data_IF_696714186402
#
_entry.id   IF_696714186402
#
_cell.length_a   1.000
_cell.length_b   1.000
_cell.length_c   1.000
_cell.angle_alpha   90.00
_cell.angle_beta   90.00
_cell.angle_gamma   90.00
#
_symmetry.space_group_name_H-M   'P 1'
#
loop_
_entity.id
_entity.type
_entity.pdbx_description
1 polymer ?
#
# COMPACT_ATOMS: atom_id res chain seq x y z
N UNK A 1 -2.99 -50.33 16.61
CA UNK A 1 -3.03 -49.87 15.41
C UNK A 1 -2.90 -48.26 15.03
N UNK A 2 -1.52 -48.01 15.19
CA UNK A 2 -1.03 -46.72 15.17
C UNK A 2 -1.79 -46.04 13.73
N UNK A 3 -2.83 -45.00 13.87
CA UNK A 3 -2.96 -44.27 12.76
C UNK A 3 -2.33 -42.52 12.89
N UNK A 4 -1.61 -42.14 12.76
CA UNK A 4 -0.81 -40.40 13.44
C UNK A 4 -1.77 -39.98 12.55
N UNK A 5 -1.89 -38.50 13.59
CA UNK A 5 -2.51 -37.49 12.45
C UNK A 5 -1.82 -36.78 11.37
N UNK A 6 -2.82 -36.31 10.18
CA UNK A 6 -2.59 -35.52 9.07
C UNK A 6 -3.06 -34.09 9.61
N UNK A 7 -2.22 -32.91 9.85
CA UNK A 7 -3.05 -31.94 10.13
C UNK A 7 -2.80 -30.89 8.77
N UNK A 8 -4.00 -30.46 8.35
CA UNK A 8 -4.11 -29.81 6.92
C UNK A 8 -3.85 -27.53 7.48
N UNK A 9 -2.56 -27.71 7.35
CA UNK A 9 -1.87 -26.72 6.92
C UNK A 9 -2.97 -26.00 6.35
N UNK A 10 -3.37 -24.63 6.59
CA UNK A 10 -4.14 -23.67 6.02
C UNK A 10 -2.93 -22.93 5.74
N UNK A 11 -2.37 -22.83 3.90
CA UNK A 11 -1.52 -21.69 3.34
C UNK A 11 -2.66 -20.68 3.44
N UNK A 12 -2.03 -19.31 3.88
CA UNK A 12 -2.40 -17.84 3.90
C UNK A 12 -2.33 -18.13 2.69
N UNK A 13 -3.44 -17.22 2.24
CA UNK A 13 -3.39 -16.49 0.48
C UNK A 13 -2.17 -15.48 0.71
N UNK A 14 -1.26 -15.77 0.29
CA UNK A 14 -0.09 -14.49 0.06
C UNK A 14 0.17 -14.81 -1.75
N UNK A 15 -0.40 -13.53 -2.09
CA UNK A 15 -0.27 -13.43 -3.85
C UNK A 15 1.57 -13.39 -3.92
N UNK A 16 1.55 -14.89 -3.78
CA UNK A 16 3.23 -15.10 -3.41
C UNK A 16 3.54 -15.52 -4.96
N UNK A 17 4.00 -14.54 -6.03
CA UNK A 17 5.01 -15.30 -7.16
C UNK A 17 5.98 -15.42 -6.81
N UNK A 18 6.04 -16.81 -6.75
CA UNK A 18 7.64 -17.73 -6.44
C UNK A 18 7.92 -18.41 -7.97
N UNK A 19 8.93 -18.28 -7.94
CA UNK A 19 10.11 -18.96 -9.06
C UNK A 19 11.19 -20.11 -8.64
N UNK A 20 11.06 -21.25 -9.87
CA UNK A 20 12.24 -22.08 -9.67
C UNK A 20 13.44 -22.01 -9.61
N UNK A 21 14.32 -22.32 -9.06
CA UNK A 21 16.00 -22.00 -9.40
C UNK A 21 16.34 -22.10 -10.79
N UNK A 22 15.81 -23.64 -11.25
CA UNK A 22 16.07 -23.54 -12.86
C UNK A 22 15.30 -22.09 -13.62
N UNK A 23 14.63 -21.62 -13.12
CA UNK A 23 13.94 -20.09 -13.85
C UNK A 23 14.24 -18.82 -13.30
N UNK A 24 14.98 -18.80 -12.69
CA UNK A 24 15.68 -18.01 -12.35
C UNK A 24 17.09 -17.85 -13.02
N UNK A 25 17.16 -16.38 -13.71
CA UNK A 25 18.39 -16.02 -14.35
C UNK A 25 19.28 -15.70 -13.13
N UNK A 26 19.53 -15.39 -12.20
CA UNK A 26 20.72 -15.36 -11.11
C UNK A 26 21.49 -16.84 -10.92
N UNK A 27 20.72 -18.00 -11.23
CA UNK A 27 21.58 -19.02 -11.39
C UNK A 27 22.40 -19.26 -12.75
N UNK A 28 23.56 -19.86 -12.32
CA UNK A 28 24.03 -20.82 -13.77
C UNK A 28 23.93 -21.61 -13.30
N UNK A 29 24.14 -22.64 -14.43
CA UNK A 29 24.56 -24.02 -14.11
C UNK A 29 26.05 -24.78 -14.35
N UNK A 30 26.28 -25.47 -13.27
CA UNK A 30 27.10 -25.47 -12.87
C UNK A 30 27.20 -27.56 -13.44
N UNK A 31 29.23 -27.67 -13.77
CA UNK A 31 29.54 -29.17 -14.23
C UNK A 31 29.44 -30.03 -12.94
N UNK A 32 29.39 -30.10 -11.77
CA UNK A 32 28.59 -30.92 -10.63
C UNK A 32 27.11 -31.32 -10.60
N UNK A 33 26.99 -32.44 -11.08
CA UNK A 33 25.50 -32.80 -10.88
C UNK A 33 24.59 -32.78 -10.53
N UNK A 34 25.26 -33.04 -8.86
CA UNK A 34 25.16 -33.32 -7.53
C UNK A 34 24.58 -31.24 -6.73
N UNK A 35 25.45 -30.61 -7.67
CA UNK A 35 25.32 -29.78 -7.57
C UNK A 35 25.25 -28.02 -8.58
N UNK A 36 24.74 -28.33 -9.31
CA UNK A 36 24.33 -28.14 -10.54
C UNK A 36 24.16 -26.26 -10.71
N UNK A 37 22.99 -25.85 -10.01
CA UNK A 37 22.52 -24.80 -9.94
C UNK A 37 23.58 -23.70 -9.07
N UNK A 38 24.30 -22.66 -9.30
CA UNK A 38 25.27 -22.03 -9.18
C UNK A 38 24.74 -20.30 -8.67
N UNK A 39 24.82 -20.14 -7.07
CA UNK A 39 24.59 -18.84 -7.71
C UNK A 39 25.85 -17.97 -6.97
N UNK A 40 26.37 -17.05 -7.92
CA UNK A 40 27.45 -15.95 -7.37
C UNK A 40 27.95 -15.28 -6.40
N UNK A 41 28.02 -15.33 -5.44
CA UNK A 41 28.39 -13.45 -4.53
C UNK A 41 29.40 -13.11 -4.52
N UNK A 42 30.34 -13.10 -4.92
CA UNK A 42 31.71 -12.70 -5.74
C UNK A 42 32.57 -13.15 -6.44
N UNK A 43 32.89 -12.40 -7.14
CA UNK A 43 34.29 -13.12 -7.62
C UNK A 43 35.80 -12.87 -7.15
N UNK A 44 36.74 -13.19 -7.31
CA UNK A 44 38.10 -12.61 -7.30
C UNK A 44 38.58 -11.39 -8.42
N UNK A 45 37.96 -11.63 -9.09
CA UNK A 45 38.48 -10.75 -9.78
C UNK A 45 37.95 -8.83 -9.32
N UNK A 46 36.99 -9.28 -8.12
CA UNK A 46 36.21 -8.04 -7.85
C UNK A 46 36.80 -7.55 -6.82
N UNK A 47 38.29 -8.08 -6.14
CA UNK A 47 39.32 -7.13 -5.66
C UNK A 47 38.51 -6.82 -3.96
N UNK A 48 38.81 -5.88 -3.48
CA UNK A 48 38.47 -5.76 -2.01
C UNK A 48 37.59 -6.16 -1.96
N UNK A 49 36.42 -5.81 -2.59
CA UNK A 49 34.82 -6.05 -2.25
C UNK A 49 34.55 -7.91 -1.68
N UNK A 50 35.26 -8.64 -2.87
CA UNK A 50 35.09 -10.18 -2.85
C UNK A 50 35.74 -10.47 -1.22
N UNK A 51 36.90 -9.54 -0.73
CA UNK A 51 37.06 -9.84 0.80
C UNK A 51 36.02 -9.90 1.68
N UNK A 52 34.99 -9.17 1.53
CA UNK A 52 33.61 -8.63 2.49
C UNK A 52 33.19 -9.80 3.02
N UNK A 53 32.12 -9.76 3.67
CA UNK A 53 31.07 -11.27 3.90
C UNK A 53 30.21 -11.34 2.81
N UNK A 54 29.98 -11.99 2.53
CA UNK A 54 29.31 -12.70 1.38
C UNK A 54 28.05 -13.49 1.85
N UNK A 55 26.82 -13.07 1.57
CA UNK A 55 25.83 -13.72 2.37
C UNK A 55 24.11 -13.66 0.94
N UNK A 56 24.20 -14.97 1.05
CA UNK A 56 22.34 -14.64 0.61
C UNK A 56 21.63 -15.41 1.47
N UNK A 57 20.05 -14.27 1.48
CA UNK A 57 19.07 -15.09 2.10
C UNK A 57 17.93 -15.06 0.86
N UNK A 58 17.01 -16.43 1.45
CA UNK A 58 16.27 -17.20 0.41
C UNK A 58 14.65 -16.99 1.23
N UNK A 59 13.65 -16.99 1.08
CA UNK A 59 12.88 -17.68 1.42
C UNK A 59 11.95 -18.83 0.38
N UNK A 60 11.97 -19.39 0.94
CA UNK A 60 11.75 -20.87 0.22
C UNK A 60 9.96 -20.99 0.20
N UNK A 61 9.09 -21.33 -0.57
CA UNK A 61 8.14 -21.77 -1.06
C UNK A 61 7.86 -23.31 -1.17
N UNK A 62 8.81 -23.92 -2.00
CA UNK A 62 8.38 -25.44 -2.32
C UNK A 62 9.80 -26.08 -2.05
N UNK A 63 9.79 -27.35 -1.75
CA UNK A 63 10.64 -28.10 -1.77
C UNK A 63 10.82 -29.38 -2.79
N UNK A 64 12.06 -30.24 -3.57
CA UNK A 64 11.09 -31.33 -4.25
C UNK A 64 10.84 -32.74 -3.07
N UNK A 65 10.86 -33.77 -3.40
CA UNK A 65 10.58 -34.59 -2.64
C UNK A 65 11.91 -35.04 -2.32
N UNK A 66 12.63 -35.17 -1.48
CA UNK A 66 13.52 -35.57 -0.77
C UNK A 66 14.36 -34.40 -0.16
N UNK A 67 14.00 -33.10 -0.14
CA UNK A 67 14.36 -31.93 0.12
C UNK A 67 15.45 -31.89 -0.74
N UNK A 68 15.98 -30.30 -0.75
CA UNK A 68 17.22 -30.16 -1.39
C UNK A 68 18.17 -29.02 -0.24
N UNK A 69 19.54 -29.22 -0.60
CA UNK A 69 20.73 -28.79 0.08
C UNK A 69 21.55 -27.92 -0.59
N UNK A 70 22.02 -26.58 -0.05
CA UNK A 70 22.73 -25.70 -0.56
C UNK A 70 24.27 -25.97 0.35
N UNK A 71 25.50 -26.05 -0.22
CA UNK A 71 26.48 -25.02 0.44
C UNK A 71 27.44 -24.39 -0.47
N UNK A 72 28.54 -23.85 0.58
CA UNK A 72 29.07 -22.84 0.43
C UNK A 72 30.65 -23.63 -0.75
N UNK A 73 30.61 -23.09 -1.89
CA UNK A 73 32.10 -23.09 -3.20
C UNK A 73 32.50 -21.92 -2.27
N UNK A 74 34.10 -21.72 -2.39
CA UNK A 74 35.26 -20.80 -2.10
C UNK A 74 36.52 -20.78 -2.28
N UNK A 75 37.21 -19.95 -3.08
CA UNK A 75 38.87 -19.84 -3.06
C UNK A 75 39.13 -19.37 -1.49
N UNK A 76 40.53 -20.40 -1.46
CA UNK A 76 41.37 -20.30 -0.06
C UNK A 76 42.15 -19.36 -0.48
N UNK A 77 43.05 -18.89 0.48
CA UNK A 77 44.56 -18.00 0.10
C UNK A 77 45.25 -18.45 -0.47
N UNK A 78 45.69 -19.77 -0.82
CA UNK A 78 46.39 -20.53 -1.46
C UNK A 78 45.68 -20.58 -2.74
N UNK A 79 44.79 -20.08 -3.08
CA UNK A 79 44.33 -20.64 -4.36
C UNK A 79 43.38 -21.69 -4.95
N UNK A 80 43.56 -22.33 -3.54
CA UNK A 80 42.78 -23.77 -3.36
C UNK A 80 41.23 -24.05 -3.53
N UNK A 81 40.58 -24.37 -4.21
CA UNK A 81 38.94 -24.91 -4.00
C UNK A 81 38.86 -25.21 -2.22
N UNK A 82 37.11 -24.77 -1.69
CA UNK A 82 37.10 -24.99 -0.66
C UNK A 82 35.60 -25.55 -1.20
N UNK A 83 35.01 -26.84 -0.34
CA UNK A 83 33.33 -26.80 -0.24
C UNK A 83 32.92 -27.00 0.84
N UNK A 84 31.86 -26.62 1.69
CA UNK A 84 31.56 -26.40 2.92
C UNK A 84 30.85 -27.90 2.80
N UNK A 85 30.14 -28.48 4.04
CA UNK A 85 29.43 -28.72 4.37
C UNK A 85 27.80 -28.68 3.49
N UNK A 86 27.19 -29.86 2.82
CA UNK A 86 25.45 -29.58 3.18
C UNK A 86 24.88 -29.29 4.08
N UNK A 87 23.99 -28.43 4.20
CA UNK A 87 22.90 -27.63 4.72
C UNK A 87 21.69 -27.79 4.19
N UNK A 88 20.82 -28.48 4.64
CA UNK A 88 19.48 -28.95 4.38
C UNK A 88 18.73 -27.46 4.49
N UNK A 89 17.75 -27.29 3.11
CA UNK A 89 17.26 -25.82 2.80
C UNK A 89 15.55 -26.10 3.70
N UNK A 90 15.21 -25.33 4.21
CA UNK A 90 13.58 -25.45 5.01
C UNK A 90 12.90 -24.54 4.36
N UNK A 91 11.46 -24.60 4.09
CA UNK A 91 10.09 -23.75 4.10
C UNK A 91 10.67 -22.39 4.67
N UNK A 92 10.70 -21.39 4.10
CA UNK A 92 10.24 -19.76 4.67
C UNK A 92 12.26 -19.57 4.78
N UNK A 93 12.47 -18.66 5.14
CA UNK A 93 13.50 -17.84 5.05
C UNK A 93 14.56 -18.81 5.42
N UNK A 94 15.75 -18.94 4.71
CA UNK A 94 16.90 -19.12 4.70
C UNK A 94 18.21 -18.44 4.72
N UNK A 95 18.75 -18.35 5.63
CA UNK A 95 20.13 -17.22 5.51
C UNK A 95 21.75 -18.01 5.98
N UNK A 96 22.51 -18.12 4.54
CA UNK A 96 23.97 -18.55 4.40
C UNK A 96 25.29 -17.27 4.73
N UNK A 97 25.86 -17.13 5.66
CA UNK A 97 26.86 -15.80 5.43
C UNK A 97 28.55 -16.51 5.49
N UNK A 98 29.05 -16.25 4.74
CA UNK A 98 30.59 -16.03 4.73
C UNK A 98 31.49 -15.36 5.47
N UNK A 99 32.17 -15.44 5.87
CA UNK A 99 32.82 -14.22 7.00
C UNK A 99 33.78 -13.72 5.69
N UNK A 100 34.28 -12.67 5.99
CA UNK A 100 34.90 -11.58 5.74
C UNK A 100 36.47 -12.57 5.85
N UNK A 101 37.57 -11.91 4.83
CA UNK A 101 38.89 -12.00 4.74
C UNK A 101 39.43 -10.94 5.00
N UNK A 102 40.80 -10.99 3.94
CA UNK A 102 41.47 -10.24 3.90
C UNK A 102 42.66 -10.44 2.23
N UNK A 103 41.99 -11.64 1.47
CA UNK A 103 42.69 -11.74 0.30
C UNK A 103 41.01 -12.09 -0.73
N UNK A 104 41.96 -11.51 -1.65
CA UNK A 104 40.73 -11.98 -2.89
C UNK A 104 40.05 -13.43 -3.38
N UNK A 105 38.60 -13.31 -3.38
CA UNK A 105 38.30 -14.83 -3.50
C UNK A 105 37.01 -14.83 -4.05
N UNK A 106 36.81 -15.85 -4.61
CA UNK A 106 35.59 -16.46 -4.93
C UNK A 106 34.54 -16.83 -4.42
N UNK A 107 33.32 -16.47 -4.35
CA UNK A 107 32.64 -17.55 -2.95
C UNK A 107 30.88 -17.49 -3.90
N UNK A 108 30.90 -18.83 -3.64
CA UNK A 108 29.72 -19.33 -4.41
C UNK A 108 28.46 -20.15 -3.78
N UNK A 109 26.92 -20.10 -3.55
CA UNK A 109 26.33 -20.81 -3.38
C UNK A 109 26.04 -22.04 -4.03
N UNK A 110 26.01 -23.12 -4.15
CA UNK A 110 25.78 -24.62 -4.95
C UNK A 110 24.45 -25.20 -4.35
N UNK A 111 23.14 -25.26 -5.27
CA UNK A 111 22.30 -26.03 -4.97
C UNK A 111 21.90 -27.25 -5.37
N UNK A 112 21.61 -28.39 -4.74
CA UNK A 112 21.58 -29.71 -5.22
C UNK A 112 20.42 -30.23 -6.18
N UNK A 113 19.26 -28.93 -6.13
CA UNK A 113 18.13 -28.97 -6.93
C UNK A 113 17.90 -27.70 -7.24
N UNK A 114 17.46 -27.71 -8.72
CA UNK A 114 16.75 -26.64 -9.27
C UNK A 114 15.11 -26.54 -8.90
N UNK A 115 14.36 -27.20 -8.64
CA UNK A 115 12.98 -27.56 -8.56
C UNK A 115 12.68 -26.84 -6.81
N UNK A 116 13.88 -26.22 -6.40
CA UNK A 116 13.65 -25.21 -5.54
C UNK A 116 12.24 -23.85 -5.38
N UNK A 117 11.43 -23.93 -5.13
CA UNK A 117 10.45 -22.41 -5.11
C UNK A 117 10.95 -21.42 -4.12
N UNK A 118 11.05 -20.40 -4.60
CA UNK A 118 11.17 -19.19 -3.46
C UNK A 118 10.47 -18.29 -4.12
N UNK A 119 10.03 -17.02 -3.16
CA UNK A 119 9.50 -16.13 -3.34
C UNK A 119 10.74 -14.57 -2.89
N UNK A 120 11.67 -15.17 -2.65
CA UNK A 120 12.44 -13.93 -2.46
C UNK A 120 14.21 -14.47 -2.25
N UNK A 121 14.43 -13.49 -3.20
CA UNK A 121 16.57 -14.14 -3.16
C UNK A 121 16.96 -12.93 -3.11
N UNK A 122 18.03 -12.64 -1.70
CA UNK A 122 18.73 -11.69 -2.06
C UNK A 122 20.46 -12.02 -2.01
N UNK A 123 21.47 -11.28 -2.11
CA UNK A 123 22.92 -11.28 -2.28
C UNK A 123 23.55 -10.40 -2.42
N UNK A 124 23.71 -10.40 -0.96
CA UNK A 124 24.98 -9.52 -0.36
C UNK A 124 23.92 -7.87 0.32
N UNK A 125 22.02 -8.47 0.19
CA UNK A 125 21.52 -7.42 0.14
C UNK A 125 21.01 -6.96 -1.02
N UNK A 126 21.42 -7.50 -2.26
CA UNK A 126 20.72 -6.95 -3.13
C UNK A 126 20.01 -8.09 -3.49
N UNK A 127 18.30 -7.33 -4.25
CA UNK A 127 17.37 -8.41 -4.33
C UNK A 127 17.92 -9.40 -5.69
N UNK A 128 17.38 -10.37 -5.81
CA UNK A 128 17.64 -11.03 -7.29
C UNK A 128 16.49 -10.59 -8.40
N UNK A 129 17.15 -10.84 -9.61
CA UNK A 129 16.13 -10.20 -10.93
C UNK A 129 14.93 -10.79 -10.58
N UNK A 130 15.06 -12.20 -10.97
CA UNK A 130 14.31 -13.37 -11.12
C UNK A 130 12.80 -13.46 -10.40
N UNK A 131 13.03 -12.79 -9.46
CA UNK A 131 11.62 -12.47 -8.58
C UNK A 131 10.92 -11.19 -8.64
N UNK A 132 10.04 -11.17 -9.46
CA UNK A 132 9.32 -10.01 -10.14
C UNK A 132 8.23 -9.89 -8.84
N UNK A 133 8.82 -9.29 -8.04
CA UNK A 133 7.66 -8.81 -6.28
C UNK A 133 6.39 -8.18 -6.73
N UNK A 134 5.46 -8.56 -7.39
CA UNK A 134 4.40 -7.73 -7.75
C UNK A 134 4.11 -6.57 -7.05
N UNK A 135 4.80 -6.53 -5.71
CA UNK A 135 4.87 -5.42 -4.70
C UNK A 135 5.77 -4.43 -4.96
N UNK A 136 6.43 -4.35 -6.17
CA UNK A 136 7.03 -2.73 -6.74
C UNK A 136 6.27 -2.38 -8.11
N UNK A 137 5.03 -1.64 -7.65
CA UNK A 137 4.85 -0.60 -8.28
C UNK A 137 5.77 0.17 -9.45
N UNK A 138 6.24 -0.76 -10.59
CA UNK A 138 7.56 -0.11 -11.63
C UNK A 138 6.72 0.56 -12.31
N UNK A 139 6.17 1.86 -11.94
CA UNK A 139 6.17 2.63 -12.85
C UNK A 139 7.45 3.36 -12.57
N UNK A 140 8.44 3.23 -13.23
CA UNK A 140 9.40 4.15 -13.27
C UNK A 140 9.97 4.76 -14.73
N UNK A 141 9.98 6.12 -14.10
CA UNK A 141 10.12 6.89 -15.15
C UNK A 141 11.37 7.89 -15.55
N UNK A 142 12.04 8.21 -16.98
CA UNK A 142 13.55 8.67 -16.89
C UNK A 142 13.39 10.14 -16.59
N UNK A 143 14.73 10.56 -15.95
CA UNK A 143 14.48 11.62 -15.63
C UNK A 143 13.97 12.74 -16.92
N UNK A 144 14.30 12.62 -18.18
CA UNK A 144 13.95 13.10 -19.67
C UNK A 144 12.61 13.30 -19.71
N UNK A 145 12.17 12.05 -18.99
CA UNK A 145 10.51 12.21 -19.26
C UNK A 145 9.72 12.53 -18.18
N UNK A 146 10.59 12.83 -16.79
CA UNK A 146 9.62 13.82 -16.08
C UNK A 146 9.50 15.39 -16.01
N UNK A 147 8.19 15.98 -15.84
CA UNK A 147 8.23 17.19 -15.58
C UNK A 147 8.37 17.85 -15.05
N UNK A 148 9.14 17.38 -13.79
CA UNK A 148 9.49 18.14 -12.67
C UNK A 148 11.06 18.67 -13.12
N UNK A 149 11.79 18.03 -14.23
CA UNK A 149 13.23 18.16 -14.54
C UNK A 149 13.32 19.35 -15.71
N UNK A 150 14.05 19.97 -15.64
CA UNK A 150 13.98 21.27 -16.72
C UNK A 150 15.49 20.95 -17.23
N UNK A 151 15.61 21.12 -18.86
CA UNK A 151 16.90 21.68 -19.29
C UNK A 151 17.46 22.60 -19.29
N UNK A 152 18.87 22.35 -18.96
CA UNK A 152 19.99 23.41 -18.74
C UNK A 152 20.88 23.58 -19.46
N UNK A 153 21.75 24.63 -19.89
CA UNK A 153 22.53 25.26 -20.84
C UNK A 153 23.89 24.54 -20.55
N UNK A 154 24.27 23.57 -19.78
CA UNK A 154 25.29 22.84 -19.38
C UNK A 154 25.49 21.38 -19.75
N UNK A 155 26.10 21.21 -21.12
CA UNK A 155 26.12 19.88 -21.51
C UNK A 155 26.28 18.64 -20.51
N UNK A 156 27.19 18.71 -19.66
CA UNK A 156 27.49 17.68 -18.63
C UNK A 156 26.77 17.26 -16.86
N UNK A 157 25.80 18.53 -17.47
CA UNK A 157 24.42 18.54 -16.33
C UNK A 157 23.69 19.10 -16.24
N UNK A 158 22.71 18.55 -17.48
CA UNK A 158 21.87 19.28 -18.50
C UNK A 158 20.44 19.44 -17.80
N UNK A 159 20.37 18.12 -16.62
CA UNK A 159 18.51 17.66 -16.27
C UNK A 159 19.00 18.75 -14.68
N UNK A 160 17.79 19.46 -14.64
CA UNK A 160 17.99 20.20 -13.34
C UNK A 160 16.20 20.46 -12.28
N UNK A 161 16.58 19.60 -11.39
CA UNK A 161 15.21 19.60 -10.54
C UNK A 161 15.79 20.48 -9.75
N UNK A 162 14.49 21.53 -10.08
CA UNK A 162 14.86 22.88 -8.53
C UNK A 162 14.29 22.72 -7.44
N UNK A 163 14.87 23.13 -5.96
CA UNK A 163 14.06 22.72 -5.42
C UNK A 163 13.54 24.00 -4.14
N UNK A 164 14.52 25.04 -4.26
CA UNK A 164 13.92 26.48 -4.41
C UNK A 164 14.84 27.47 -5.36
N UNK A 165 14.13 28.82 -4.84
CA UNK A 165 14.45 29.87 -5.93
C UNK A 165 14.49 31.22 -4.49
N UNK A 166 15.77 32.08 -4.75
CA UNK A 166 15.56 33.10 -3.90
C UNK A 166 14.08 34.00 -4.10
N UNK A 167 13.59 33.85 -4.96
CA UNK A 167 12.48 34.51 -4.87
C UNK A 167 11.09 33.95 -3.58
N UNK A 168 11.43 32.64 -3.36
CA UNK A 168 10.88 32.10 -2.51
C UNK A 168 10.71 32.62 -0.92
N UNK A 169 12.29 33.60 -0.88
CA UNK A 169 12.39 34.44 0.28
C UNK A 169 12.31 33.39 1.29
N UNK A 170 11.88 33.21 2.80
CA UNK A 170 12.39 32.78 3.90
C UNK A 170 12.48 31.24 3.92
N UNK A 171 11.73 30.82 2.77
CA UNK A 171 11.20 29.08 2.31
C UNK A 171 12.79 28.58 2.01
N UNK A 172 13.11 29.55 0.92
CA UNK A 172 14.55 29.08 0.40
C UNK A 172 15.59 28.96 1.47
N UNK A 173 15.96 29.65 2.55
CA UNK A 173 16.32 29.70 3.57
C UNK A 173 16.67 28.11 4.54
N UNK A 174 15.25 27.41 4.04
CA UNK A 174 15.66 26.42 4.86
C UNK A 174 16.44 25.19 4.25
N UNK A 175 16.43 24.23 5.07
CA UNK A 175 17.04 23.32 4.22
C UNK A 175 16.78 22.27 2.94
N UNK A 176 17.33 22.30 2.31
CA UNK A 176 16.63 21.45 0.83
C UNK A 176 17.60 20.51 0.86
N UNK A 177 16.51 19.30 0.00
CA UNK A 177 16.97 18.18 -0.33
C UNK A 177 16.06 17.11 -1.36
N UNK A 178 16.19 16.33 -1.57
CA UNK A 178 15.50 15.38 -2.70
C UNK A 178 16.20 14.19 -2.20
N UNK A 179 15.13 13.47 -2.25
CA UNK A 179 15.14 11.63 -2.09
C UNK A 179 14.68 11.52 -3.46
N UNK A 180 15.18 9.85 -4.14
CA UNK A 180 15.14 9.49 -5.55
C UNK A 180 15.18 8.21 -5.52
N UNK A 181 14.33 7.05 -5.69
CA UNK A 181 14.55 5.90 -5.98
C UNK A 181 14.92 5.48 -7.29
N UNK A 182 16.11 5.03 -7.18
CA UNK A 182 16.67 4.81 -8.87
C UNK A 182 16.71 3.26 -8.97
N UNK A 183 15.92 2.95 -10.37
CA UNK A 183 15.73 2.02 -10.58
C UNK A 183 16.56 1.45 -12.14
N UNK A 184 17.24 2.45 -12.22
CA UNK A 184 18.11 2.47 -13.67
C UNK A 184 18.84 3.35 -13.81
N UNK A 185 20.29 2.87 -13.90
CA UNK A 185 21.54 4.03 -14.73
C UNK A 185 22.17 3.83 -15.87
N UNK A 186 22.50 4.31 -16.35
CA UNK A 186 23.46 4.24 -18.20
C UNK A 186 24.34 4.11 -17.91
N UNK A 187 24.55 3.40 -19.14
CA UNK A 187 26.44 2.63 -19.24
C UNK A 187 27.39 3.79 -19.18
N UNK A 188 28.15 3.51 -17.75
CA UNK A 188 29.40 4.60 -17.20
C UNK A 188 28.53 5.27 -15.44
N UNK A 189 27.15 4.81 -15.27
CA UNK A 189 26.63 5.28 -14.53
C UNK A 189 26.16 7.01 -14.76
N UNK A 190 25.62 7.87 -13.72
CA UNK A 190 25.30 9.25 -13.69
C UNK A 190 25.41 9.75 -12.37
N UNK A 191 25.77 10.98 -12.31
CA UNK A 191 26.12 11.40 -11.28
C UNK A 191 25.19 12.78 -11.06
N UNK A 192 25.17 13.14 -9.79
CA UNK A 192 24.50 14.28 -9.30
C UNK A 192 25.47 15.46 -8.60
N UNK A 193 25.10 16.37 -9.09
CA UNK A 193 25.72 18.01 -7.72
C UNK A 193 25.08 18.73 -7.84
N UNK A 194 24.88 19.28 -6.84
CA UNK A 194 24.05 20.83 -5.90
C UNK A 194 24.82 21.74 -6.46
N UNK A 195 24.18 22.58 -7.19
CA UNK A 195 24.24 23.94 -7.22
C UNK A 195 23.43 24.87 -6.27
N UNK A 196 23.88 26.01 -6.08
CA UNK A 196 23.39 27.08 -4.56
C UNK A 196 23.91 28.60 -5.21
N UNK A 197 23.59 29.68 -4.55
CA UNK A 197 23.87 30.65 -4.49
C UNK A 197 24.69 31.17 -2.99
N UNK A 198 25.23 31.70 -3.29
CA UNK A 198 25.88 32.27 -1.88
C UNK A 198 25.60 33.51 -1.27
N UNK A 199 25.68 33.92 -0.08
CA UNK A 199 25.10 35.16 0.09
C UNK A 199 25.51 36.27 -0.46
N UNK A 200 27.06 36.60 -0.86
CA UNK A 200 27.41 37.66 -1.81
C UNK A 200 26.41 37.48 -3.20
N UNK A 201 25.69 36.72 -3.90
CA UNK A 201 25.03 36.76 -5.04
C UNK A 201 25.78 35.94 -5.90
N UNK A 202 26.78 35.31 -5.40
CA UNK A 202 27.62 34.40 -6.84
C UNK A 202 27.15 32.87 -6.70
N UNK A 203 27.48 32.24 -7.49
CA UNK A 203 26.64 30.60 -7.83
C UNK A 203 28.39 30.21 -6.68
N UNK A 204 27.62 28.71 -6.64
CA UNK A 204 28.63 27.73 -6.22
C UNK A 204 27.98 25.95 -6.42
N UNK A 205 29.33 25.12 -7.01
CA UNK A 205 28.90 24.23 -7.23
C UNK A 205 29.44 23.06 -6.74
N UNK A 206 28.47 22.78 -5.91
CA UNK A 206 29.25 20.92 -5.61
C UNK A 206 30.00 20.16 -5.82
N UNK A 207 30.48 19.16 -5.04
CA UNK A 207 31.44 18.31 -6.26
C UNK A 207 30.19 17.33 -6.24
N UNK A 208 30.46 16.74 -7.79
CA UNK A 208 29.93 15.47 -8.50
C UNK A 208 29.39 13.94 -7.21
N UNK A 209 28.60 13.74 -7.22
CA UNK A 209 27.80 12.74 -6.01
C UNK A 209 27.73 11.52 -7.18
N UNK A 210 27.93 10.09 -7.69
CA UNK A 210 27.71 9.00 -8.23
C UNK A 210 26.28 8.63 -7.73
N UNK A 211 25.19 8.57 -8.31
CA UNK A 211 24.07 7.90 -8.51
C UNK A 211 24.37 6.15 -7.90
N UNK A 212 23.96 5.75 -7.12
CA UNK A 212 23.56 4.26 -7.25
C UNK A 212 22.28 3.87 -7.28
N UNK A 213 22.24 2.56 -7.48
CA UNK A 213 20.83 1.65 -7.16
C UNK A 213 19.95 2.08 -6.03
N UNK A 214 18.96 1.91 -5.56
CA UNK A 214 17.81 2.11 -4.43
C UNK A 214 18.12 3.75 -3.72
N UNK A 215 18.02 4.32 -3.24
CA UNK A 215 17.15 5.45 -2.20
C UNK A 215 18.73 5.94 -2.58
N UNK A 216 18.52 7.14 -3.47
CA UNK A 216 19.40 8.13 -3.24
C UNK A 216 19.26 9.60 -2.40
N UNK A 217 19.86 10.27 -1.31
CA UNK A 217 19.28 11.52 -0.81
C UNK A 217 20.36 12.53 -0.80
N UNK A 218 19.91 13.63 -1.03
CA UNK A 218 21.47 14.61 -1.08
C UNK A 218 20.46 16.02 -0.34
N UNK A 219 21.04 16.40 0.56
CA UNK A 219 20.48 17.52 1.36
C UNK A 219 21.80 18.75 1.41
N UNK A 220 20.91 20.29 1.27
CA UNK A 220 21.94 21.33 1.60
C UNK A 220 21.48 21.92 2.35
N UNK A 221 22.05 21.77 3.90
CA UNK A 221 22.07 22.72 5.00
C UNK A 221 21.23 23.90 5.11
N UNK A 222 20.71 24.51 5.86
CA UNK A 222 19.55 25.80 6.15
C UNK A 222 20.83 26.87 6.54
N UNK A 223 20.51 28.03 6.14
CA UNK A 223 20.98 29.07 5.91
C UNK A 223 20.19 30.21 6.69
N UNK A 224 20.68 31.62 6.30
CA UNK A 224 20.04 32.93 6.67
C UNK A 224 19.77 34.10 6.14
N UNK A 225 19.87 33.49 4.60
CA UNK A 225 19.80 34.31 3.40
C UNK A 225 19.06 33.58 2.00
N UNK A 226 18.12 34.66 1.60
CA UNK A 226 17.08 34.39 0.26
C UNK A 226 18.59 33.56 -0.57
N UNK A 227 18.18 31.94 -1.14
CA UNK A 227 19.17 31.76 -1.93
C UNK A 227 18.03 30.82 -2.78
N UNK A 228 19.21 30.12 -4.19
CA UNK A 228 18.58 29.46 -4.82
C UNK A 228 19.43 28.10 -4.67
N UNK A 229 18.34 27.26 -4.86
CA UNK A 229 19.51 25.82 -5.10
C UNK A 229 18.48 24.60 -5.69
N UNK A 230 19.50 23.76 -6.81
CA UNK A 230 19.31 23.17 -7.64
C UNK A 230 19.68 22.00 -7.57
N UNK A 231 19.72 20.73 -7.57
CA UNK A 231 20.52 19.23 -8.61
C UNK A 231 20.07 19.20 -9.81
N UNK A 232 21.29 19.26 -10.27
CA UNK A 232 22.08 18.73 -11.69
C UNK A 232 22.55 17.49 -11.75
N UNK A 233 21.75 16.59 -12.57
CA UNK A 233 22.28 15.63 -12.90
C UNK A 233 22.95 15.32 -14.27
N UNK A 234 23.85 14.70 -14.36
CA UNK A 234 24.74 14.37 -15.42
C UNK A 234 24.10 13.67 -16.64
N UNK A 235 22.89 12.70 -17.00
CA UNK A 235 22.61 12.10 -17.66
C UNK A 235 20.30 12.07 -17.60
N UNK A 236 20.26 12.41 -18.49
CA UNK A 236 18.60 12.26 -18.38
C UNK A 236 18.00 10.76 -18.46
N UNK A 237 18.94 9.53 -18.77
CA UNK A 237 18.55 8.49 -18.68
C UNK A 237 18.38 7.38 -17.61
N UNK A 238 18.78 8.41 -16.73
CA UNK A 238 18.74 7.80 -15.32
C UNK A 238 16.78 7.83 -15.30
N UNK A 239 16.67 6.11 -14.58
CA UNK A 239 14.91 5.35 -14.25
C UNK A 239 14.99 5.64 -12.65
N UNK A 240 13.54 6.44 -12.33
CA UNK A 240 13.96 5.79 -10.82
C UNK A 240 12.35 5.77 -10.76
N UNK A 241 12.25 5.35 -9.62
CA UNK A 241 10.33 4.87 -9.22
C UNK A 241 9.47 6.00 -8.51
N UNK A 242 10.35 6.83 -7.95
CA UNK A 242 10.11 7.64 -6.72
C UNK A 242 11.19 8.98 -6.90
N UNK A 243 10.44 9.82 -6.61
CA UNK A 243 10.96 11.04 -6.55
C UNK A 243 10.35 12.85 -4.88
N UNK A 244 10.81 12.46 -4.38
CA UNK A 244 10.67 13.65 -3.49
C UNK A 244 11.55 15.29 -3.39
N UNK A 245 10.84 16.21 -3.10
CA UNK A 245 11.83 17.14 -3.03
C UNK A 245 11.45 18.08 -2.22
N UNK A 246 11.90 18.21 -0.97
CA UNK A 246 11.56 18.84 0.47
C UNK A 246 10.28 18.27 1.12
N UNK A 247 10.69 16.55 0.86
CA UNK A 247 9.35 16.33 1.17
C UNK A 247 8.05 16.10 0.40
N UNK A 248 7.43 16.82 -0.45
CA UNK A 248 6.74 16.46 -1.47
C UNK A 248 7.24 15.74 -2.65
N UNK A 249 6.47 15.03 -2.93
CA UNK A 249 6.67 13.99 -4.07
C UNK A 249 6.19 14.24 -5.97
N UNK A 250 6.99 14.09 -6.44
CA UNK A 250 7.08 14.29 -7.97
C UNK A 250 6.05 14.12 -8.48
N UNK A 251 5.72 14.83 -9.32
CA UNK A 251 4.25 14.85 -10.14
C UNK A 251 4.34 13.36 -11.36
N UNK A 252 5.57 13.68 -11.39
CA UNK A 252 5.93 12.57 -12.64
C UNK A 252 6.17 11.05 -12.98
N UNK A 253 6.02 10.85 -11.18
CA UNK A 253 5.84 9.40 -11.13
C UNK A 253 4.09 9.14 -10.46
N UNK A 254 3.32 8.34 -11.29
CA UNK A 254 2.01 8.01 -11.02
C UNK A 254 2.74 6.91 -10.06
N UNK A 255 3.09 7.05 -8.62
CA UNK A 255 2.60 5.74 -7.98
C UNK A 255 1.42 4.86 -8.22
N UNK A 256 1.01 4.20 -8.55
CA UNK A 256 -0.14 3.46 -8.31
C UNK A 256 -0.74 3.01 -6.84
N UNK A 257 0.23 3.33 -6.24
CA UNK A 257 0.70 3.50 -4.79
C UNK A 257 -0.43 4.41 -3.84
N UNK A 258 -1.23 4.83 -4.47
CA UNK A 258 -2.65 5.20 -3.53
C UNK A 258 -3.74 4.09 -3.54
N UNK A 259 -3.83 2.98 -2.81
CA UNK A 259 -4.56 2.49 -1.80
C UNK A 259 -6.45 2.08 -3.32
N UNK A 260 -6.40 1.71 -4.13
CA UNK A 260 -6.83 2.16 -5.12
C UNK A 260 -8.38 1.08 -5.38
N UNK A 261 -8.89 1.78 -3.93
CA UNK A 261 -10.27 1.97 -4.46
C UNK A 261 -10.78 2.84 -4.55
N UNK A 262 -11.05 3.50 -5.94
CA UNK A 262 -11.50 4.73 -5.76
C UNK A 262 -12.63 4.27 -6.69
N UNK A 263 -13.91 4.99 -5.39
CA UNK A 263 -15.14 5.02 -5.89
C UNK A 263 -15.93 6.03 -6.13
N UNK A 264 -16.87 6.36 -7.44
CA UNK A 264 -17.81 6.99 -8.07
C UNK A 264 -18.67 7.36 -6.79
N UNK A 265 -18.99 9.16 -7.18
CA UNK A 265 -19.82 9.29 -5.99
C UNK A 265 -21.06 9.14 -5.77
N UNK A 266 -21.65 8.10 -6.91
CA UNK A 266 -22.81 7.21 -7.28
C UNK A 266 -23.09 6.57 -6.31
N UNK A 267 -21.93 5.57 -6.10
CA UNK A 267 -21.63 4.13 -5.26
C UNK A 267 -21.26 4.94 -4.12
N UNK A 268 -20.78 5.76 -3.85
CA UNK A 268 -20.62 6.48 -1.84
C UNK A 268 -21.89 6.74 -1.01
N UNK A 269 -22.15 5.71 -0.13
CA UNK A 269 -22.84 5.81 0.65
C UNK A 269 -23.28 7.54 1.33
N UNK A 270 -21.90 7.92 1.47
CA UNK A 270 -22.18 9.42 2.23
C UNK A 270 -22.65 10.52 1.45
N UNK A 271 -22.76 9.93 0.32
CA UNK A 271 -23.76 11.13 -1.06
C UNK A 271 -25.35 10.82 -1.14
N UNK A 272 -25.84 11.49 -0.97
CA UNK A 272 -27.76 11.66 -0.76
C UNK A 272 -27.99 12.06 -2.27
N UNK A 273 -29.37 11.62 -2.94
CA UNK A 273 -29.14 11.93 -3.99
C UNK A 273 -30.94 13.44 -4.03
N UNK A 274 -30.10 14.55 -4.53
CA UNK A 274 -31.13 15.58 -4.28
C UNK A 274 -31.91 15.88 -5.81
N UNK A 275 -33.28 16.60 -5.31
CA UNK A 275 -33.95 16.84 -6.51
C UNK A 275 -33.76 17.61 -7.38
N UNK A 276 -32.50 18.32 -7.57
CA UNK A 276 -31.61 18.91 -8.57
C UNK A 276 -31.27 18.55 -9.57
N UNK A 277 -31.23 18.15 -10.61
CA UNK A 277 -31.04 17.19 -11.41
C UNK A 277 -29.60 18.14 -12.00
N UNK A 278 -29.12 19.13 -12.01
CA UNK A 278 -27.93 19.82 -12.01
C UNK A 278 -26.94 19.86 -10.93
N UNK A 279 -27.32 19.34 -9.86
CA UNK A 279 -26.61 19.29 -8.59
C UNK A 279 -27.51 17.90 -7.61
N UNK A 280 -27.10 17.03 -8.51
CA UNK A 280 -27.78 15.73 -7.64
C UNK A 280 -27.40 15.43 -6.24
N UNK A 281 -26.30 15.43 -6.16
CA UNK A 281 -25.17 14.34 -5.57
C UNK A 281 -24.80 15.56 -4.31
N UNK A 282 -25.09 15.03 -3.13
CA UNK A 282 -24.99 15.60 -2.14
C UNK A 282 -24.08 15.17 -0.88
N UNK A 283 -23.12 16.12 -0.50
CA UNK A 283 -22.66 15.53 0.51
C UNK A 283 -22.97 16.43 1.61
N UNK A 284 -23.86 16.49 3.03
CA UNK A 284 -24.10 16.79 4.23
C UNK A 284 -22.96 17.25 5.17
N UNK A 285 -22.32 18.27 5.07
CA UNK A 285 -21.71 18.46 5.91
C UNK A 285 -21.37 18.42 7.70
N UNK A 286 -23.48 19.65 7.94
CA UNK A 286 -23.92 19.68 9.01
C UNK A 286 -25.31 20.09 8.52
N UNK A 287 -26.51 19.86 9.62
CA UNK A 287 -27.76 20.55 9.63
C UNK A 287 -27.86 21.53 10.85
N UNK A 288 -29.05 22.37 10.34
CA UNK A 288 -29.73 23.19 11.74
C UNK A 288 -29.92 22.34 13.20
N UNK A 289 -29.97 21.00 12.62
CA UNK A 289 -30.61 20.36 13.78
C UNK A 289 -29.38 19.99 14.90
N UNK A 290 -28.06 20.09 13.96
CA UNK A 290 -26.85 19.67 15.26
C UNK A 290 -26.62 21.13 16.19
N UNK A 291 -27.11 22.27 16.00
CA UNK A 291 -26.83 23.06 16.79
C UNK A 291 -25.64 23.81 16.91
N UNK A 292 -25.27 24.52 18.06
CA UNK A 292 -23.85 24.69 17.98
C UNK A 292 -22.52 24.14 16.97
N UNK A 293 -22.63 23.03 16.51
CA UNK A 293 -21.26 22.42 15.76
C UNK A 293 -21.58 22.64 14.64
N UNK A 294 -22.85 23.01 14.30
CA UNK A 294 -23.77 23.68 12.73
C UNK A 294 -22.77 24.88 12.95
N UNK A 295 -22.45 25.59 13.92
CA UNK A 295 -22.13 26.72 13.21
C UNK A 295 -20.22 27.15 13.20
N UNK A 296 -19.72 26.35 13.96
CA UNK A 296 -18.06 26.15 13.03
C UNK A 296 -17.99 25.51 11.79
N UNK A 297 -16.28 25.71 11.29
CA UNK A 297 -16.23 26.46 9.75
C UNK A 297 -16.43 25.07 9.22
N UNK A 298 -17.27 24.69 8.23
CA UNK A 298 -17.47 23.48 7.23
C UNK A 298 -16.76 23.35 6.13
N UNK A 299 -15.93 22.13 6.10
CA UNK A 299 -14.88 21.96 5.05
C UNK A 299 -15.17 20.64 4.75
N UNK A 300 -14.79 19.94 3.49
CA UNK A 300 -14.59 18.85 2.57
C UNK A 300 -13.56 18.53 2.01
N UNK A 301 -12.81 17.78 2.06
CA UNK A 301 -11.40 17.80 0.92
C UNK A 301 -12.02 16.53 0.40
N UNK A 302 -11.52 16.20 -0.70
CA UNK A 302 -11.53 15.18 -1.95
C UNK A 302 -10.30 14.58 -2.49
N UNK A 303 -9.74 13.89 -2.81
CA UNK A 303 -9.02 13.59 -3.59
C UNK A 303 -9.33 12.95 -5.40
N UNK A 304 -9.78 13.48 -6.31
CA UNK A 304 -10.34 13.10 -7.45
C UNK A 304 -9.14 12.28 -7.94
N UNK A 305 -9.64 11.51 -9.12
CA UNK A 305 -8.83 10.24 -9.65
C UNK A 305 -9.33 10.25 -10.71
N UNK A 306 -10.95 10.43 -11.53
CA UNK A 306 -11.55 10.38 -12.61
C UNK A 306 -12.42 11.43 -12.65
N UNK A 307 -12.58 12.40 -13.83
CA UNK A 307 -13.76 13.24 -14.27
C UNK A 307 -14.52 12.68 -15.42
N UNK A 308 -16.09 13.17 -15.60
CA UNK A 308 -16.90 12.26 -16.61
C UNK A 308 -15.99 13.57 -18.15
N UNK A 309 -16.41 13.02 -19.18
CA UNK A 309 -15.89 13.96 -19.95
C UNK A 309 -17.00 15.27 -19.97
N UNK A 310 -16.52 16.22 -19.77
CA UNK A 310 -16.91 17.61 -19.81
C UNK A 310 -16.58 18.27 -18.51
N UNK A 311 -15.93 17.83 -17.40
CA UNK A 311 -15.65 17.88 -16.23
C UNK A 311 -16.87 17.98 -15.05
N UNK A 312 -16.67 18.19 -14.24
CA UNK A 312 -17.58 17.96 -12.93
C UNK A 312 -17.28 19.92 -11.90
N UNK A 313 -18.27 20.05 -11.49
CA UNK A 313 -18.55 21.11 -10.36
C UNK A 313 -18.83 20.93 -9.32
N UNK A 314 -18.81 21.58 -8.25
CA UNK A 314 -18.68 21.37 -6.93
C UNK A 314 -19.30 22.67 -6.62
N UNK A 315 -20.83 23.10 -5.44
CA UNK A 315 -21.24 24.22 -5.15
C UNK A 315 -21.18 24.25 -3.85
N UNK A 316 -21.54 25.27 -2.53
CA UNK A 316 -21.86 25.28 -1.81
C UNK A 316 -23.28 25.71 -1.11
N UNK A 317 -24.09 24.66 -0.59
CA UNK A 317 -25.83 25.20 -0.31
C UNK A 317 -25.35 25.25 1.33
N UNK A 318 -26.10 26.42 1.71
CA UNK A 318 -26.21 26.81 3.07
C UNK A 318 -27.10 27.46 3.49
N UNK A 319 -27.94 27.62 4.97
CA UNK A 319 -28.98 27.89 5.11
C UNK A 319 -28.44 29.66 5.77
N UNK A 320 -28.82 31.01 5.83
CA UNK A 320 -28.90 32.33 6.40
C UNK A 320 -29.10 32.23 7.68
N UNK A 321 -29.05 33.39 8.17
CA UNK A 321 -29.39 34.07 9.60
C UNK A 321 -31.14 34.34 9.56
N UNK A 322 -31.64 34.29 8.68
CA UNK A 322 -32.80 34.65 8.00
C UNK A 322 -33.34 33.15 7.55
N UNK A 323 -32.63 32.25 7.74
CA UNK A 323 -33.72 31.04 7.59
C UNK A 323 -33.81 30.75 6.03
N UNK A 324 -33.39 31.63 5.45
CA UNK A 324 -32.85 31.68 3.77
C UNK A 324 -32.33 30.71 3.12
N UNK A 325 -32.37 30.10 1.63
CA UNK A 325 -31.46 28.87 1.15
C UNK A 325 -30.54 29.93 0.12
N UNK A 326 -29.12 29.69 0.29
CA UNK A 326 -27.98 30.26 -0.18
C UNK A 326 -27.42 28.81 -1.12
N UNK A 327 -27.09 29.49 -2.58
CA UNK A 327 -26.27 28.75 -2.75
C UNK A 327 -25.01 29.58 -3.76
N UNK A 328 -23.90 28.73 -3.24
CA UNK A 328 -22.59 29.71 -3.96
C UNK A 328 -22.46 29.17 -5.09
N UNK A 329 -21.08 30.15 -6.15
CA UNK A 329 -21.08 29.77 -7.29
C UNK A 329 -20.34 28.21 -7.61
N UNK A 330 -20.45 27.88 -8.62
CA UNK A 330 -19.86 26.27 -9.27
C UNK A 330 -18.46 26.49 -9.22
N UNK A 331 -17.94 25.51 -8.69
CA UNK A 331 -16.63 25.43 -8.56
C UNK A 331 -16.16 24.04 -9.32
N UNK A 332 -15.52 24.69 -10.33
CA UNK A 332 -14.76 22.76 -11.19
C UNK A 332 -13.96 22.32 -10.57
N UNK A 333 -14.07 21.06 -10.34
CA UNK A 333 -13.40 20.38 -9.99
C UNK A 333 -11.74 20.17 -10.66
N UNK A 334 -11.17 19.33 -10.17
CA UNK A 334 -9.66 19.38 -10.93
C UNK A 334 -9.27 17.64 -10.53
N UNK A 335 -8.55 17.14 -11.32
CA UNK A 335 -7.43 15.71 -10.49
C UNK A 335 -6.67 16.61 -9.56
N UNK A 336 -6.61 15.14 -8.50
CA UNK A 336 -5.92 15.25 -7.34
C UNK A 336 -6.55 16.43 -5.98
N UNK A 337 -6.07 16.70 -5.70
CA UNK A 337 -6.69 17.42 -4.18
C UNK A 337 -7.72 18.33 -4.43
N UNK A 338 -9.31 18.30 -4.27
CA UNK A 338 -10.13 19.29 -4.02
C UNK A 338 -10.69 19.75 -2.52
N UNK A 339 -10.33 20.77 -1.74
CA UNK A 339 -10.99 21.41 -1.19
C UNK A 339 -11.72 22.32 -0.63
N UNK A 340 -13.05 22.67 -0.23
CA UNK A 340 -13.56 23.77 0.15
C UNK A 340 -14.46 23.72 0.83
N UNK A 341 -14.06 25.42 1.81
CA UNK A 341 -14.06 25.31 3.23
C UNK A 341 -15.52 26.53 3.07
N UNK A 342 -16.60 26.63 4.27
CA UNK A 342 -17.23 27.69 4.38
C UNK A 342 -17.12 28.19 6.33
N UNK A 343 -16.60 29.07 6.29
CA UNK A 343 -16.05 29.64 7.65
C UNK A 343 -17.25 30.22 8.68
N UNK A 344 -16.83 29.98 9.87
CA UNK A 344 -17.76 29.98 10.86
C UNK A 344 -18.37 31.28 11.12
N UNK A 345 -19.75 30.62 11.58
CA UNK A 345 -21.10 31.81 11.89
C UNK A 345 -21.77 32.16 13.72
N UNK A 346 -22.53 32.58 13.88
CA UNK A 346 -23.06 32.62 15.00
C UNK A 346 -24.86 32.12 14.78
N UNK A 347 -25.03 31.29 14.72
CA UNK A 347 -26.55 30.82 14.08
C UNK A 347 -26.54 29.35 13.80
N UNK A 348 -27.55 28.57 14.16
CA UNK A 348 -27.24 27.25 13.58
C UNK A 348 -27.84 27.13 11.98
N UNK A 349 -26.82 26.62 11.26
CA UNK A 349 -27.22 26.14 10.03
C UNK A 349 -26.53 25.01 9.31
N UNK A 350 -27.87 24.97 8.04
CA UNK A 350 -27.42 23.82 7.44
C UNK A 350 -26.10 23.72 6.14
N UNK A 351 -24.87 23.10 6.39
CA UNK A 351 -24.23 23.13 5.00
C UNK A 351 -23.79 22.01 4.22
N UNK A 352 -24.27 22.12 2.65
CA UNK A 352 -24.03 20.98 2.00
C UNK A 352 -23.30 21.02 0.90
N UNK A 353 -22.46 20.15 0.12
CA UNK A 353 -21.65 20.48 -0.84
C UNK A 353 -22.59 19.43 -1.98
N UNK A 354 -23.06 19.87 -2.97
CA UNK A 354 -23.42 19.91 -3.86
C UNK A 354 -22.45 19.81 -5.22
N UNK A 355 -22.79 18.68 -5.98
CA UNK A 355 -21.45 17.94 -7.30
C UNK A 355 -22.57 17.99 -8.23
N UNK A 356 -22.24 18.07 -9.52
CA UNK A 356 -22.76 18.38 -11.01
C UNK A 356 -23.00 16.74 -11.70
N UNK A 357 -22.19 15.77 -10.93
CA UNK A 357 -22.39 14.72 -11.63
C UNK A 357 -21.99 13.47 -10.72
N UNK A 358 -22.22 12.28 -10.17
CA UNK A 358 -21.95 11.20 -9.88
C UNK A 358 -20.85 10.61 -10.45
N UNK A 359 -20.60 10.50 -12.06
CA UNK A 359 -19.22 9.63 -12.18
C UNK A 359 -18.04 10.37 -11.58
N UNK A 360 -17.80 11.29 -10.73
CA UNK A 360 -16.70 11.68 -10.51
C UNK A 360 -16.06 10.28 -9.52
N UNK A 361 -14.86 10.13 -10.25
CA UNK A 361 -14.19 8.34 -8.86
C UNK A 361 -12.79 9.33 -7.84
N UNK A 362 -13.32 9.07 -6.69
CA UNK A 362 -12.41 9.66 -5.90
C UNK A 362 -11.88 8.62 -5.10
N UNK A 363 -10.06 9.14 -4.57
CA UNK A 363 -9.52 7.73 -3.66
C UNK A 363 -9.49 8.42 -2.13
N UNK A 364 -10.00 9.80 -2.21
CA UNK A 364 -10.34 9.77 -0.64
C UNK A 364 -11.39 11.14 -0.33
N UNK A 365 -11.92 11.19 0.66
CA UNK A 365 -12.83 11.97 1.00
C UNK A 365 -12.92 12.18 2.50
N UNK A 366 -12.85 13.62 2.90
CA UNK A 366 -13.30 13.80 4.81
C UNK A 366 -14.26 14.74 4.52
N UNK A 367 -14.83 14.90 5.72
CA UNK A 367 -15.87 16.18 5.62
C UNK A 367 -15.83 16.37 7.64
N UNK A 368 -14.92 17.69 7.79
CA UNK A 368 -14.46 18.34 8.78
C UNK A 368 -13.24 17.45 9.40
N UNK A 369 -12.59 16.71 8.77
CA UNK A 369 -11.75 16.07 9.24
C UNK A 369 -12.08 14.84 9.64
N UNK A 370 -13.26 14.17 9.57
CA UNK A 370 -13.46 12.65 9.64
C UNK A 370 -13.55 12.25 8.46
N UNK A 371 -12.95 11.21 8.09
CA UNK A 371 -12.79 10.61 6.93
C UNK A 371 -14.43 9.33 6.51
N UNK A 372 -14.33 9.50 4.86
CA UNK A 372 -15.75 8.88 4.22
C UNK A 372 -16.22 7.18 4.63
N UNK A 373 -16.67 6.85 4.98
CA UNK A 373 -17.28 5.53 5.60
C UNK A 373 -17.47 4.70 3.76
N UNK A 374 -17.31 5.07 2.54
CA UNK A 374 -17.56 4.51 1.95
C UNK A 374 -16.13 4.09 0.68
N UNK A 375 -14.94 4.60 1.21
CA UNK A 375 -13.83 4.11 0.93
C UNK A 375 -13.54 3.03 1.67
N UNK A 376 -13.82 2.66 3.06
CA UNK A 376 -13.59 1.77 3.72
C UNK A 376 -14.40 0.24 3.17
N UNK A 377 -14.07 -0.66 2.67
CA UNK A 377 -14.10 -1.86 2.81
C UNK A 377 -13.98 -2.65 3.97
N UNK A 378 -14.45 -2.74 5.25
CA UNK A 378 -14.19 -3.34 6.27
C UNK A 378 -13.61 -4.50 6.33
N UNK A 379 -12.51 -5.12 7.24
CA UNK A 379 -11.92 -6.19 6.44
C UNK A 379 -13.00 -7.35 6.78
N UNK A 380 -12.82 -8.65 6.05
CA UNK A 380 -14.16 -9.79 6.03
C UNK A 380 -13.75 -10.33 7.41
N UNK A 381 -15.06 -10.12 7.76
CA UNK A 381 -15.69 -10.33 9.17
C UNK A 381 -16.28 -9.88 9.70
N UNK A 382 -17.11 -10.45 11.16
CA UNK A 382 -18.15 -9.96 11.88
C UNK A 382 -18.18 -9.17 13.08
N UNK A 383 -18.93 -8.04 12.73
CA UNK A 383 -19.01 -7.03 13.26
C UNK A 383 -20.51 -6.73 14.02
N UNK A 384 -20.26 -7.13 15.18
CA UNK A 384 -21.08 -7.40 16.02
C UNK A 384 -21.60 -5.89 16.98
N UNK A 385 -22.73 -5.62 17.38
CA UNK A 385 -23.02 -4.19 17.95
C UNK A 385 -22.04 -4.31 19.33
N UNK A 386 -21.93 -2.50 19.07
CA UNK A 386 -21.07 -2.21 20.56
C UNK A 386 -21.63 -2.46 22.02
N UNK A 387 -20.44 -3.05 22.55
CA UNK A 387 -20.69 -3.83 24.47
C UNK A 387 -20.86 -5.38 23.72
N UNK A 388 -20.68 -6.05 23.04
CA UNK A 388 -21.09 -7.26 22.32
C UNK A 388 -19.75 -7.87 23.12
N UNK A 389 -19.54 -9.04 23.79
CA UNK A 389 -18.69 -9.91 24.23
C UNK A 389 -18.20 -11.19 23.69
N UNK A 390 -17.14 -11.76 23.91
CA UNK A 390 -16.68 -12.99 23.19
C UNK A 390 -15.85 -13.57 23.98
N UNK A 391 -16.57 -15.38 23.63
CA UNK A 391 -15.40 -16.27 24.63
C UNK A 391 -14.17 -16.36 24.38
N UNK A 392 -13.24 -16.73 24.65
CA UNK A 392 -11.70 -17.04 24.37
C UNK A 392 -11.40 -17.36 23.11
N UNK A 393 -11.81 -18.67 22.62
CA UNK A 393 -11.89 -18.75 20.83
C UNK A 393 -12.89 -17.71 19.91
N UNK A 394 -13.50 -16.88 20.18
CA UNK A 394 -14.57 -16.28 19.50
C UNK A 394 -15.72 -16.45 19.16
N UNK A 395 -15.90 -18.45 19.36
CA UNK A 395 -17.17 -19.07 18.71
C UNK A 395 -18.17 -18.47 19.35
N UNK A 396 -18.12 -17.81 20.59
CA UNK A 396 -19.94 -17.40 20.81
C UNK A 396 -19.42 -15.92 20.74
N UNK A 397 -20.54 -15.32 20.63
CA UNK A 397 -20.67 -14.10 20.87
C UNK A 397 -21.97 -13.72 21.49
N UNK A 398 -21.97 -12.91 22.62
CA UNK A 398 -23.27 -12.30 23.38
C UNK A 398 -22.93 -11.27 23.14
N UNK A 399 -24.09 -10.81 22.41
CA UNK A 399 -24.86 -9.53 22.51
C UNK A 399 -25.62 -8.60 23.35
N UNK A 400 -25.05 -7.31 23.60
CA UNK A 400 -25.68 -6.18 24.48
C UNK A 400 -27.23 -6.52 24.45
N UNK A 401 -27.76 -6.21 25.78
CA UNK A 401 -29.06 -6.32 25.79
C UNK A 401 -29.97 -7.31 25.27
N UNK A 402 -29.50 -8.45 24.47
CA UNK A 402 -30.51 -9.52 24.46
C UNK A 402 -30.89 -10.65 25.51
N UNK A 403 -32.27 -9.83 25.42
CA UNK A 403 -33.17 -10.78 26.37
C UNK A 403 -34.02 -11.85 25.98
N UNK A 404 -34.48 -12.69 26.36
CA UNK A 404 -34.98 -13.33 26.41
C UNK A 404 -36.54 -13.74 25.86
N UNK A 405 -36.95 -11.98 26.18
CA UNK A 405 -38.33 -11.22 26.27
C UNK A 405 -38.69 -10.41 25.14
N UNK A 406 -37.80 -9.46 24.87
CA UNK A 406 -37.76 -8.64 23.95
C UNK A 406 -37.08 -9.18 22.28
N UNK A 407 -37.56 -8.36 21.09
CA UNK A 407 -36.94 -8.50 20.12
C UNK A 407 -35.78 -7.65 20.09
N UNK A 408 -34.35 -8.28 19.64
CA UNK A 408 -33.39 -7.66 19.45
C UNK A 408 -33.41 -7.03 18.37
N UNK A 409 -33.23 -5.60 18.61
CA UNK A 409 -33.32 -4.97 17.52
C UNK A 409 -32.16 -3.95 16.87
N UNK A 410 -30.93 -4.14 17.17
CA UNK A 410 -29.66 -3.71 16.62
C UNK A 410 -29.14 -4.79 15.64
N UNK A 411 -28.70 -4.07 14.35
CA UNK A 411 -28.33 -4.47 13.30
C UNK A 411 -26.63 -6.01 13.51
N UNK A 412 -26.80 -6.99 13.61
CA UNK A 412 -25.88 -7.79 13.47
C UNK A 412 -25.30 -7.39 11.89
N UNK A 413 -23.69 -6.89 11.43
CA UNK A 413 -23.48 -6.95 10.09
C UNK A 413 -22.17 -7.80 9.81
N UNK A 414 -22.00 -8.48 8.66
CA UNK A 414 -20.94 -9.28 8.24
C UNK A 414 -20.43 -8.75 6.80
N UNK A 415 -19.37 -8.75 6.09
CA UNK A 415 -18.53 -8.23 5.43
C UNK A 415 -17.89 -9.32 4.08
N UNK A 416 -18.31 -9.75 3.40
CA UNK A 416 -16.99 -10.87 2.71
C UNK A 416 -17.02 -10.57 1.40
N UNK A 417 -15.78 -10.91 1.28
CA UNK A 417 -15.48 -10.49 -0.48
C UNK A 417 -15.96 -12.05 -1.08
N UNK A 418 -16.38 -13.34 -0.56
CA UNK A 418 -16.64 -13.61 -1.53
C UNK A 418 -17.89 -14.80 -0.67
N UNK A 419 -18.77 -15.27 -1.64
CA UNK A 419 -19.95 -16.36 -0.79
C UNK A 419 -20.04 -16.51 0.00
N UNK A 420 -21.25 -15.85 1.09
CA UNK A 420 -21.44 -16.64 2.39
C UNK A 420 -22.48 -17.56 2.28
N UNK A 421 -21.57 -18.50 2.80
CA UNK A 421 -22.57 -19.78 2.76
C UNK A 421 -22.67 -20.33 4.65
N UNK A 422 -24.52 -20.06 4.99
CA UNK A 422 -24.80 -20.26 6.76
C UNK A 422 -25.41 -21.55 5.98
N UNK A 423 -24.77 -22.51 7.06
CA UNK A 423 -25.64 -23.61 6.68
C UNK A 423 -26.27 -24.21 8.60
N UNK A 424 -27.68 -23.55 8.25
CA UNK A 424 -28.54 -23.33 9.59
C UNK A 424 -28.58 -24.81 9.68
N UNK A 425 -28.22 -25.44 10.86
CA UNK A 425 -28.27 -26.64 11.06
C UNK A 425 -29.72 -26.90 12.48
N UNK A 426 -30.90 -26.87 11.57
CA UNK A 426 -31.69 -27.45 12.36
C UNK A 426 -31.58 -28.49 13.02
N UNK A 427 -31.28 -28.81 13.91
CA UNK A 427 -31.48 -30.01 14.82
C UNK A 427 -32.88 -29.83 14.99
N UNK A 428 -33.57 -31.32 14.86
CA UNK A 428 -34.52 -31.30 15.56
C UNK A 428 -34.80 -32.43 16.76
N UNK A 429 -34.42 -31.53 17.56
CA UNK A 429 -34.93 -31.71 19.43
C UNK A 429 -35.45 -30.55 19.47
N UNK A 430 -37.18 -29.92 19.42
CA UNK A 430 -37.29 -28.92 20.04
C UNK A 430 -37.52 -27.82 19.45
N UNK A 431 -39.04 -27.57 18.71
CA UNK A 431 -39.02 -26.20 18.23
C UNK A 431 -38.74 -25.26 18.34
N UNK A 432 -37.70 -24.71 17.52
CA UNK A 432 -37.46 -23.30 17.00
C UNK A 432 -37.05 -23.12 15.35
N UNK A 433 -38.50 -22.61 15.11
CA UNK A 433 -38.70 -21.96 13.81
C UNK A 433 -38.45 -20.51 13.54
N UNK A 434 -36.78 -20.40 13.26
CA UNK A 434 -36.48 -19.47 12.87
C UNK A 434 -37.01 -18.56 11.26
N UNK A 435 -37.70 -17.54 11.37
CA UNK A 435 -38.14 -17.11 10.00
C UNK A 435 -36.98 -15.83 9.74
N UNK A 436 -36.02 -16.55 8.88
CA UNK A 436 -35.16 -15.38 8.60
C UNK A 436 -36.18 -14.98 6.85
N UNK A 437 -35.68 -13.71 7.51
CA UNK A 437 -36.03 -12.44 5.94
C UNK A 437 -34.90 -12.26 5.67
N UNK A 438 -34.95 -12.23 4.15
CA UNK A 438 -33.89 -11.46 3.37
C UNK A 438 -33.84 -10.40 2.53
N UNK A 439 -33.30 -9.53 2.58
CA UNK A 439 -33.60 -8.43 2.09
C UNK A 439 -32.03 -8.21 1.53
N UNK A 440 -32.27 -7.93 0.07
CA UNK A 440 -30.82 -7.81 -0.95
C UNK A 440 -31.04 -6.72 -0.95
N UNK A 441 -29.79 -5.48 -0.44
CA UNK A 441 -29.60 -4.62 -1.34
C UNK A 441 -28.12 -4.91 -1.05
N UNK A 442 -27.57 -4.84 -2.34
CA UNK A 442 -26.01 -5.06 -3.15
C UNK A 442 -25.19 -4.42 -1.54
N UNK A 443 -23.95 -5.22 -1.24
CA UNK A 443 -23.07 -4.85 -0.63
C UNK A 443 -23.14 -5.23 1.11
N UNK A 444 -24.78 -5.24 1.72
CA UNK A 444 -24.62 -5.47 3.10
C UNK A 444 -26.00 -6.64 3.51
N UNK A 445 -26.02 -7.74 4.08
CA UNK A 445 -26.69 -9.03 4.56
C UNK A 445 -26.89 -8.30 6.12
N UNK A 446 -27.94 -7.94 5.69
CA UNK A 446 -28.89 -7.55 7.26
C UNK A 446 -29.62 -8.65 7.90
N UNK A 447 -29.31 -9.50 8.92
CA UNK A 447 -30.32 -10.34 9.68
C UNK A 447 -31.15 -9.68 10.55
N UNK A 448 -32.51 -9.87 10.55
CA UNK A 448 -33.56 -9.39 11.23
C UNK A 448 -33.89 -10.49 12.21
N UNK A 449 -33.56 -10.59 13.30
CA UNK A 449 -34.45 -12.03 13.76
C UNK A 449 -35.60 -11.25 15.13
N UNK A 450 -36.83 -11.97 14.59
CA UNK A 450 -38.46 -11.89 15.02
C UNK A 450 -38.49 -12.76 15.56
N UNK A 451 -39.24 -13.04 17.05
CA UNK A 451 -39.74 -14.12 17.95
C UNK A 451 -41.03 -13.48 18.30
N UNK A 452 -42.38 -14.30 17.59
CA UNK A 452 -43.13 -14.41 18.25
C UNK A 452 -43.91 -15.72 19.20
N UNK A 453 -44.09 -15.12 20.45
CA UNK A 453 -44.56 -16.28 21.15
C UNK A 453 -43.98 -17.33 22.15
N UNK A 454 -44.57 -17.62 23.74
CA UNK A 454 -44.59 -17.58 25.02
C UNK A 454 -43.34 -18.89 25.56
N UNK A 455 -43.04 -18.25 26.46
CA UNK A 455 -42.44 -19.09 27.63
C UNK A 455 -41.70 -20.70 27.86
N UNK A 456 -40.97 -20.94 28.11
CA UNK A 456 -40.59 -21.35 29.19
C UNK A 456 -38.80 -21.40 29.07
N UNK A 457 -38.15 -21.14 29.88
CA UNK A 457 -37.01 -20.37 30.48
C UNK A 457 -36.14 -21.76 29.94
N UNK A 458 -35.03 -20.74 28.96
CA UNK A 458 -33.72 -21.53 28.69
C UNK A 458 -32.84 -20.50 27.51
N UNK A 459 -31.91 -19.90 28.47
CA UNK A 459 -30.77 -19.05 27.76
C UNK A 459 -30.73 -19.18 26.68
N UNK A 460 -30.76 -17.99 25.63
CA UNK A 460 -30.79 -17.38 24.30
C UNK A 460 -29.44 -17.20 23.92
N UNK A 461 -28.50 -18.36 23.75
CA UNK A 461 -27.44 -19.04 23.02
C UNK A 461 -27.52 -18.90 21.29
N UNK A 462 -27.27 -18.28 20.60
CA UNK A 462 -27.44 -18.11 19.39
C UNK A 462 -26.00 -19.24 19.01
N UNK A 463 -25.84 -20.17 18.64
CA UNK A 463 -24.75 -21.07 18.34
C UNK A 463 -24.78 -20.90 16.57
N UNK A 464 -23.52 -19.86 15.99
CA UNK A 464 -23.11 -20.17 14.81
C UNK A 464 -21.93 -21.05 15.36
N UNK A 465 -22.48 -22.40 13.75
CA UNK A 465 -21.64 -23.19 13.83
C UNK A 465 -20.81 -23.17 12.61
N UNK A 466 -19.57 -22.18 12.25
CA UNK A 466 -18.44 -22.10 10.94
C UNK A 466 -17.99 -23.38 10.71
N UNK A 467 -18.36 -23.16 9.31
CA UNK A 467 -17.91 -24.94 8.84
C UNK A 467 -17.32 -24.51 7.14
N UNK A 468 -15.59 -24.39 6.93
CA UNK A 468 -15.49 -24.39 5.92
C UNK A 468 -15.51 -25.74 4.97
N UNK A 469 -16.21 -25.78 4.23
CA UNK A 469 -16.14 -27.33 3.14
C UNK A 469 -15.35 -26.99 2.37
N UNK A 470 -14.49 -27.88 2.52
CA UNK A 470 -13.65 -28.09 0.76
C UNK A 470 -14.69 -28.56 -0.38
N UNK A 471 -14.49 -28.20 -1.34
CA UNK A 471 -15.26 -28.86 -2.32
C UNK A 471 -14.26 -29.99 -2.78
N UNK A 472 -14.47 -31.04 -2.75
CA UNK A 472 -14.04 -32.15 -3.46
C UNK A 472 -14.51 -32.12 -5.01
N UNK A 473 -13.36 -31.22 -6.11
CA UNK A 473 -13.82 -31.79 -7.14
C UNK A 473 -13.33 -32.74 -7.73
N UNK A 474 -14.22 -34.05 -8.39
CA UNK A 474 -13.87 -35.19 -8.95
C UNK A 474 -13.42 -35.13 -10.20
#
# INVERSE_FOLDING_TARGET
MNGVDAGCIITEDTDDSSVAITDCGDFEEGNNSAWAHILTATTAAEGASSQEAQTFTMNVTSLPEGGANVRVYKTTANGSDFFGNAVALTLGSNSISVSAVGFDRTVKFQFSSGDVEFSSLSVNGVDAGCIITEDTDDSSVAITDCGDFEEGNNSAWAHILTATTAADGASSQEAQTFTMNVTSLPEGGANVRVYKTTANGSDFFGNAVALTLGSNSISVSAVGFDRTVKFQFSSGDVEFSSLSVNGVDAGCIITEDTDDSSVAITDCGDFEEGNNSAWAHILTATTAADGASSQEAQTFTMNVTSLPEGGANVRVYKTTANGSDFFGNAVALTLGSNSISVSAVGFDRTVKFQFSSGDVEFSSLSVNGVDAGCLYSPEAGFYPPEGSVFNTDSSVVTLPEASTESDYNESISFYATEEISIQVLVHLDLFLQISLQFQLLLECLTVVILKDVTLGQTHGICYFNWYTRKRRII
#
